data_IF_498691401460
#
_entry.id   IF_498691401460
#
_cell.length_a   1.000
_cell.length_b   1.000
_cell.length_c   1.000
_cell.angle_alpha   90.00
_cell.angle_beta   90.00
_cell.angle_gamma   90.00
#
_symmetry.space_group_name_H-M   'P 1'
#
loop_
_entity.id
_entity.type
_entity.pdbx_description
1 polymer ?
#
# COMPACT_ATOMS: atom_id res chain seq x y z
N UNK A 1 41.49 0.78 -9.93
CA UNK A 1 40.56 0.49 -9.12
C UNK A 1 39.76 -0.97 -9.74
N UNK A 2 39.93 -2.18 -9.39
CA UNK A 2 39.56 -2.89 -10.34
C UNK A 2 38.43 -3.20 -9.74
N UNK A 3 36.95 -3.07 -10.34
CA UNK A 3 35.58 -3.90 -9.87
C UNK A 3 35.47 -4.86 -10.04
N UNK A 4 35.52 -5.84 -8.89
CA UNK A 4 35.33 -7.02 -8.82
C UNK A 4 33.62 -7.44 -9.60
N UNK A 5 33.53 -7.76 -10.68
CA UNK A 5 32.46 -8.31 -11.19
C UNK A 5 32.13 -9.44 -10.93
N UNK A 6 31.61 -10.32 -9.58
CA UNK A 6 31.14 -11.49 -9.41
C UNK A 6 30.09 -12.16 -10.39
N UNK A 7 30.57 -12.75 -11.37
CA UNK A 7 29.90 -13.60 -11.99
C UNK A 7 29.15 -14.47 -11.47
N UNK A 8 27.49 -14.60 -11.36
CA UNK A 8 26.92 -15.54 -10.87
C UNK A 8 26.35 -15.96 -12.31
N UNK A 9 26.20 -17.17 -12.41
CA UNK A 9 25.79 -18.01 -12.94
C UNK A 9 24.24 -17.77 -13.20
N UNK A 10 23.51 -18.15 -14.29
CA UNK A 10 21.34 -17.78 -13.70
C UNK A 10 21.23 -19.07 -12.52
N UNK A 11 21.41 -20.15 -12.87
CA UNK A 11 21.51 -21.26 -11.95
C UNK A 11 21.87 -20.69 -10.50
N UNK A 12 23.17 -20.39 -10.10
CA UNK A 12 23.47 -19.87 -8.91
C UNK A 12 22.69 -19.04 -8.36
N UNK A 13 22.25 -18.18 -8.89
CA UNK A 13 21.52 -16.97 -8.77
C UNK A 13 20.04 -17.43 -8.43
N UNK A 14 19.44 -18.32 -8.63
CA UNK A 14 18.18 -19.05 -8.32
C UNK A 14 18.10 -20.02 -7.35
N UNK A 15 19.50 -20.30 -6.96
CA UNK A 15 19.24 -21.13 -5.87
C UNK A 15 19.99 -20.18 -4.55
N UNK A 16 20.57 -18.88 -4.89
CA UNK A 16 20.80 -18.13 -3.64
C UNK A 16 19.50 -17.30 -3.62
N UNK A 17 18.50 -16.92 -4.78
CA UNK A 17 17.41 -16.25 -4.67
C UNK A 17 16.75 -17.35 -3.56
N UNK A 18 16.53 -18.64 -3.59
CA UNK A 18 15.14 -19.07 -3.41
C UNK A 18 15.88 -19.36 -1.87
N UNK A 19 16.98 -19.43 -1.10
CA UNK A 19 17.54 -19.06 -0.06
C UNK A 19 16.99 -17.98 0.86
N UNK A 20 17.21 -16.92 0.05
CA UNK A 20 17.03 -15.50 0.80
C UNK A 20 15.16 -15.48 0.60
N UNK A 21 15.12 -16.00 -0.24
CA UNK A 21 13.56 -15.36 0.14
C UNK A 21 12.53 -16.64 0.67
N UNK A 22 13.18 -17.50 1.12
CA UNK A 22 12.67 -18.14 2.93
C UNK A 22 13.06 -17.32 3.72
N UNK A 23 14.46 -17.06 3.64
CA UNK A 23 15.55 -16.25 4.60
C UNK A 23 14.60 -14.83 5.07
N UNK A 24 13.86 -14.07 4.25
CA UNK A 24 13.48 -13.22 3.78
C UNK A 24 11.67 -13.23 5.08
N UNK A 25 10.93 -14.20 4.74
CA UNK A 25 9.67 -14.53 5.31
C UNK A 25 9.89 -14.46 6.89
N UNK A 26 9.97 -13.12 7.35
CA UNK A 26 9.82 -12.95 8.63
C UNK A 26 9.41 -11.81 9.32
N UNK A 27 8.37 -12.39 10.57
CA UNK A 27 7.28 -11.51 11.16
C UNK A 27 7.41 -10.02 10.50
N UNK A 28 9.01 -9.47 11.16
CA UNK A 28 8.96 -8.40 11.00
C UNK A 28 9.39 -7.48 9.80
N UNK A 29 9.42 -8.73 8.18
CA UNK A 29 9.44 -8.28 6.99
C UNK A 29 7.95 -8.13 6.29
N UNK A 30 7.09 -8.88 7.05
CA UNK A 30 5.47 -9.25 6.78
C UNK A 30 5.06 -7.90 7.39
N UNK A 31 5.43 -7.16 8.58
CA UNK A 31 4.56 -6.87 9.16
C UNK A 31 5.09 -5.32 8.15
N UNK A 32 6.15 -4.99 8.13
CA UNK A 32 6.75 -3.78 7.19
C UNK A 32 6.47 -4.03 5.36
N UNK A 33 5.97 -4.91 5.03
CA UNK A 33 4.89 -5.13 3.76
C UNK A 33 3.94 -4.49 4.19
N UNK A 34 2.88 -4.88 5.19
CA UNK A 34 1.80 -4.76 4.81
C UNK A 34 1.52 -3.26 5.42
N UNK A 35 2.55 -2.31 7.03
CA UNK A 35 2.92 -1.42 6.66
C UNK A 35 2.90 -0.55 5.43
N UNK A 36 3.76 -0.80 4.58
CA UNK A 36 3.81 0.08 3.44
C UNK A 36 2.91 0.10 2.39
N UNK A 37 2.05 -1.10 2.41
CA UNK A 37 1.21 -1.37 1.69
C UNK A 37 -0.01 -0.37 2.08
N UNK A 38 -0.36 0.07 3.21
CA UNK A 38 -1.11 1.02 4.16
C UNK A 38 -1.95 -0.37 4.96
N UNK A 39 -1.78 -1.11 4.34
CA UNK A 39 -2.43 -2.49 5.61
C UNK A 39 -2.16 -2.13 7.38
N UNK A 40 -2.53 -2.00 7.90
CA UNK A 40 -2.26 -2.47 9.27
C UNK A 40 -3.25 -2.96 10.01
N UNK A 41 -2.55 -4.22 10.12
CA UNK A 41 -3.33 -5.93 10.47
C UNK A 41 -3.01 -6.11 11.30
N UNK A 42 -2.13 -5.73 12.13
CA UNK A 42 -1.65 -5.79 13.84
C UNK A 42 -1.79 -5.09 14.79
N UNK A 43 -3.01 -3.88 14.55
CA UNK A 43 -3.74 -3.05 15.94
C UNK A 43 -5.18 -2.62 15.04
N UNK A 44 -5.45 -4.04 15.76
CA UNK A 44 -7.32 -3.99 15.99
C UNK A 44 -7.79 -3.02 15.77
N UNK A 45 -7.20 -1.86 17.38
CA UNK A 45 -7.75 -0.70 16.93
C UNK A 45 -7.27 0.75 16.04
N UNK A 46 -6.24 0.48 15.44
CA UNK A 46 -6.34 1.13 14.29
C UNK A 46 -7.15 0.75 12.99
N UNK A 47 -7.40 -0.51 13.07
CA UNK A 47 -8.22 -0.73 11.67
C UNK A 47 -9.55 -0.69 12.22
N UNK A 48 -10.17 -0.32 13.36
CA UNK A 48 -11.47 -0.13 13.78
C UNK A 48 -11.42 1.33 13.62
N UNK A 49 -10.60 2.07 13.86
CA UNK A 49 -10.61 3.78 14.03
C UNK A 49 -10.93 3.73 12.44
N UNK A 50 -9.96 2.83 11.55
CA UNK A 50 -10.29 3.22 9.64
C UNK A 50 -11.98 3.36 9.68
N UNK A 51 -12.23 1.97 10.41
CA UNK A 51 -13.91 1.78 9.74
C UNK A 51 -14.95 2.51 10.85
N UNK A 52 -14.44 3.01 11.51
CA UNK A 52 -16.02 3.78 12.40
C UNK A 52 -15.55 4.96 11.86
N UNK A 53 -15.95 5.08 9.85
CA UNK A 53 -15.76 6.37 9.30
C UNK A 53 -17.68 6.74 9.34
N UNK A 54 -17.95 7.83 10.12
CA UNK A 54 -19.20 8.15 9.89
C UNK A 54 -19.39 9.08 8.54
N UNK A 55 -20.16 7.97 7.64
CA UNK A 55 -20.44 8.41 6.16
C UNK A 55 -22.33 9.88 6.62
N UNK A 56 -21.23 11.34 6.67
CA UNK A 56 -21.69 12.28 6.24
C UNK A 56 -22.07 12.58 4.98
N UNK A 57 -23.85 12.41 4.46
CA UNK A 57 -24.02 12.99 3.19
C UNK A 57 -23.74 14.66 3.17
N UNK A 58 -23.00 14.88 1.90
CA UNK A 58 -22.33 16.80 2.25
C UNK A 58 -24.26 17.21 2.16
N UNK A 59 -24.66 18.08 2.77
CA UNK A 59 -25.47 18.57 3.28
C UNK A 59 -25.52 19.18 2.00
N UNK A 60 -27.22 18.91 1.10
CA UNK A 60 -27.17 18.97 -0.46
C UNK A 60 -27.43 20.99 -0.18
N UNK A 61 -26.42 21.46 -0.93
CA UNK A 61 -26.34 23.17 -1.33
C UNK A 61 -27.99 23.39 -1.30
N UNK A 62 -28.46 23.98 -0.77
CA UNK A 62 -30.03 24.57 -0.82
C UNK A 62 -29.86 25.19 -2.29
N UNK A 63 -30.37 24.44 -3.47
CA UNK A 63 -31.19 25.51 -4.52
C UNK A 63 -32.03 26.65 -3.95
N UNK A 64 -31.50 27.46 -3.74
CA UNK A 64 -32.75 29.07 -3.86
C UNK A 64 -32.64 29.45 -4.94
N UNK A 65 -33.79 28.98 -5.79
CA UNK A 65 -34.04 29.21 -7.36
C UNK A 65 -33.42 30.46 -7.59
N UNK A 66 -32.29 29.84 -8.62
CA UNK A 66 -32.07 30.73 -9.70
C UNK A 66 -31.11 29.98 -10.68
N UNK A 67 -32.04 30.24 -11.63
CA UNK A 67 -32.16 29.91 -13.26
C UNK A 67 -31.14 29.09 -13.70
N UNK A 68 -31.40 28.07 -14.39
CA UNK A 68 -30.53 27.33 -15.41
C UNK A 68 -29.24 28.23 -15.94
N UNK A 69 -27.97 28.23 -16.18
CA UNK A 69 -26.71 28.47 -16.90
C UNK A 69 -26.25 27.11 -17.71
N UNK A 70 -26.40 26.97 -18.74
CA UNK A 70 -25.73 25.65 -19.12
C UNK A 70 -24.38 25.30 -19.06
N UNK A 71 -23.95 23.95 -18.36
CA UNK A 71 -22.45 23.76 -18.89
C UNK A 71 -21.75 23.62 -20.10
N UNK A 72 -20.72 24.43 -20.26
CA UNK A 72 -19.88 24.38 -21.23
C UNK A 72 -18.57 23.74 -21.05
N UNK A 73 -18.20 22.43 -21.27
CA UNK A 73 -17.21 21.81 -21.65
C UNK A 73 -16.60 22.49 -22.79
#
# INVERSE_FOLDING_TARGET
MRAYINYVSKLEFLYAFREAFFASITEKNIQGGFRRAGLVLYDLERVLSKLDMRLRTPTPLTSRASTLQPLVF
#
